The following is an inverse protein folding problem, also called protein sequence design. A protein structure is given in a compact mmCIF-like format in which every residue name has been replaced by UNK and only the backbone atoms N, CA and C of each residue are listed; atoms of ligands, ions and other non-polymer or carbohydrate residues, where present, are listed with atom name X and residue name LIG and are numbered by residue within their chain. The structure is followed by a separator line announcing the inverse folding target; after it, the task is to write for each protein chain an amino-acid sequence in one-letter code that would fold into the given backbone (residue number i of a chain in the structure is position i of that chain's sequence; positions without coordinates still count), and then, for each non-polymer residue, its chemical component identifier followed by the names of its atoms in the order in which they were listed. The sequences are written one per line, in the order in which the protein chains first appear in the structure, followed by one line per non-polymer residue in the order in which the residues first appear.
data_IF_402195950347
#
_entry.id   IF_402195950347
#
_cell.length_a   1.000
_cell.length_b   1.000
_cell.length_c   1.000
_cell.angle_alpha   90.00
_cell.angle_beta   90.00
_cell.angle_gamma   90.00
#
_symmetry.space_group_name_H-M   'P 1'
#
loop_
_entity.id
_entity.type
_entity.pdbx_description
1 polymer ?
#
# COMPACT_ATOMS: atom_id res chain seq x y z
N UNK A 1 53.43 -13.10 -60.11
CA UNK A 1 53.15 -12.89 -60.76
C UNK A 1 52.87 -14.14 -61.30
N UNK A 2 51.25 -14.66 -60.80
CA UNK A 2 50.26 -16.15 -61.11
C UNK A 2 48.98 -15.63 -61.46
N UNK A 3 48.64 -16.39 -62.49
CA UNK A 3 47.50 -15.39 -63.31
C UNK A 3 46.21 -15.89 -62.45
N UNK A 4 44.93 -15.83 -62.82
CA UNK A 4 43.24 -15.46 -62.02
C UNK A 4 43.05 -16.66 -61.91
N UNK A 5 42.67 -17.94 -61.48
CA UNK A 5 41.57 -18.85 -61.58
C UNK A 5 40.05 -18.31 -61.01
N UNK A 6 39.32 -17.98 -62.06
CA UNK A 6 37.69 -17.94 -61.94
C UNK A 6 36.90 -19.15 -62.61
N UNK A 7 35.97 -19.65 -61.55
CA UNK A 7 34.46 -19.83 -61.31
C UNK A 7 34.42 -20.61 -60.67
N UNK A 8 32.78 -20.86 -60.11
CA UNK A 8 31.63 -19.80 -60.91
C UNK A 8 30.50 -20.51 -59.24
N UNK A 9 29.13 -19.92 -59.21
CA UNK A 9 28.68 -20.01 -58.01
C UNK A 9 27.71 -21.10 -58.01
N UNK A 10 27.40 -21.65 -56.82
CA UNK A 10 26.82 -22.63 -56.15
C UNK A 10 25.59 -22.83 -55.77
N UNK A 11 24.45 -23.11 -56.54
CA UNK A 11 23.06 -23.44 -56.38
C UNK A 11 22.53 -23.03 -55.55
N UNK A 12 21.18 -22.32 -55.61
CA UNK A 12 20.16 -21.94 -54.42
C UNK A 12 19.24 -23.13 -54.08
N UNK A 13 19.06 -23.91 -52.99
CA UNK A 13 18.03 -24.67 -53.07
C UNK A 13 17.13 -23.86 -51.98
N UNK A 14 16.23 -23.63 -52.52
CA UNK A 14 14.78 -23.27 -52.02
C UNK A 14 13.82 -24.85 -51.28
N UNK A 15 13.90 -24.14 -49.82
CA UNK A 15 12.60 -25.23 -49.55
C UNK A 15 11.42 -24.51 -49.09
N UNK A 16 10.12 -24.79 -49.95
CA UNK A 16 8.83 -24.61 -49.87
C UNK A 16 8.56 -24.96 -49.38
N UNK A 17 7.94 -24.64 -47.96
CA UNK A 17 6.98 -25.77 -47.27
C UNK A 17 5.18 -25.04 -47.03
N UNK A 18 4.65 -26.03 -47.44
CA UNK A 18 3.23 -25.62 -47.95
C UNK A 18 2.50 -25.21 -45.96
N UNK A 19 1.70 -23.96 -45.99
CA UNK A 19 0.55 -23.90 -44.87
C UNK A 19 -0.08 -24.81 -45.23
N UNK A 20 -0.87 -24.75 -43.55
CA UNK A 20 -1.96 -25.66 -43.59
C UNK A 20 -3.39 -25.07 -43.48
N UNK A 21 -4.15 -25.23 -44.66
CA UNK A 21 -5.57 -24.25 -45.01
C UNK A 21 -6.26 -25.14 -43.55
N UNK A 22 -6.98 -24.03 -43.01
CA UNK A 22 -7.77 -24.73 -41.72
C UNK A 22 -9.78 -24.34 -42.51
N UNK A 23 -10.67 -24.90 -43.12
CA UNK A 23 -11.59 -25.09 -42.97
C UNK A 23 -12.47 -24.04 -42.13
N UNK A 24 -13.77 -23.52 -41.82
CA UNK A 24 -14.35 -23.48 -41.15
C UNK A 24 -15.46 -24.60 -41.80
N UNK A 25 -16.17 -24.93 -40.88
CA UNK A 25 -17.41 -25.66 -40.67
C UNK A 25 -18.61 -24.80 -40.21
N UNK A 26 -19.71 -25.20 -41.30
CA UNK A 26 -21.09 -24.48 -40.93
C UNK A 26 -21.74 -24.39 -39.90
N UNK A 27 -22.50 -23.28 -39.33
CA UNK A 27 -23.42 -24.02 -38.53
C UNK A 27 -24.24 -23.15 -38.89
N UNK A 28 -25.69 -23.57 -39.63
CA UNK A 28 -26.92 -23.00 -39.61
C UNK A 28 -27.51 -23.19 -38.62
N UNK A 29 -28.00 -22.00 -38.12
CA UNK A 29 -29.44 -21.98 -36.56
C UNK A 29 -30.05 -21.15 -37.02
N UNK A 30 -31.74 -21.74 -37.79
CA UNK A 30 -32.88 -20.88 -37.53
C UNK A 30 -33.20 -20.44 -36.41
N UNK A 31 -34.01 -19.36 -36.05
CA UNK A 31 -35.15 -18.94 -35.38
C UNK A 31 -35.11 -17.42 -35.62
N UNK A 32 -36.19 -17.35 -36.17
CA UNK A 32 -38.04 -16.90 -35.97
C UNK A 32 -37.65 -15.44 -34.96
N UNK A 33 -38.12 -14.20 -35.13
CA UNK A 33 -39.22 -14.02 -35.09
C UNK A 33 -39.91 -13.26 -34.37
N UNK A 34 -40.59 -11.80 -34.53
CA UNK A 34 -41.57 -10.94 -33.48
C UNK A 34 -41.02 -10.40 -32.58
N UNK A 35 -41.85 -10.00 -32.25
CA UNK A 35 -43.19 -8.66 -32.39
C UNK A 35 -43.41 -7.49 -31.17
N UNK A 36 -43.59 -6.37 -31.36
CA UNK A 36 -43.61 -5.57 -30.53
C UNK A 36 -42.88 -5.11 -29.43
N UNK A 37 -43.22 -3.71 -28.90
CA UNK A 37 -44.46 -2.88 -28.72
C UNK A 37 -43.33 -1.73 -28.09
N UNK A 38 -43.68 -0.69 -28.54
CA UNK A 38 -43.81 0.80 -27.55
C UNK A 38 -45.27 0.70 -26.73
N UNK A 39 -45.29 1.00 -25.13
CA UNK A 39 -45.84 2.44 -25.39
C UNK A 39 -45.45 3.98 -24.44
N UNK A 40 -45.62 4.73 -24.33
CA UNK A 40 -46.31 5.90 -23.79
C UNK A 40 -45.89 5.43 -22.37
N UNK A 41 -45.87 6.50 -21.11
CA UNK A 41 -46.45 7.80 -20.90
C UNK A 41 -45.82 7.82 -19.50
N UNK A 42 -45.98 8.88 -19.26
CA UNK A 42 -46.03 9.97 -17.83
C UNK A 42 -44.76 10.39 -16.97
N UNK A 43 -44.72 11.58 -17.06
CA UNK A 43 -43.98 12.55 -16.57
C UNK A 43 -44.16 12.81 -14.46
N UNK A 44 -43.06 12.91 -14.29
CA UNK A 44 -42.98 13.31 -12.85
C UNK A 44 -42.02 14.70 -12.22
N UNK A 45 -43.17 15.91 -12.47
CA UNK A 45 -43.77 16.24 -11.27
C UNK A 45 -42.34 16.59 -10.22
N UNK A 46 -40.96 17.64 -10.62
CA UNK A 46 -39.73 17.77 -9.87
C UNK A 46 -40.71 18.44 -8.66
N UNK A 47 -39.54 17.96 -7.46
CA UNK A 47 -39.85 18.11 -6.08
C UNK A 47 -39.62 19.98 -5.80
N UNK A 48 -40.40 20.93 -4.83
CA UNK A 48 -40.23 22.32 -4.86
C UNK A 48 -39.03 22.46 -4.04
N UNK A 49 -38.05 24.12 -4.86
CA UNK A 49 -36.91 24.32 -4.11
C UNK A 49 -37.32 24.94 -3.06
N UNK A 50 -36.70 24.72 -1.78
CA UNK A 50 -36.68 25.32 -0.37
C UNK A 50 -35.83 26.24 -0.60
N UNK A 51 -36.10 28.02 -0.26
CA UNK A 51 -35.48 29.26 -0.08
C UNK A 51 -34.63 29.30 1.26
N UNK A 52 -33.28 28.78 1.12
CA UNK A 52 -32.61 29.33 1.89
C UNK A 52 -32.69 30.58 2.39
N UNK A 53 -32.94 30.94 3.89
CA UNK A 53 -32.94 32.28 4.16
C UNK A 53 -31.41 32.98 4.60
N UNK A 54 -30.82 33.79 3.30
CA UNK A 54 -29.58 34.89 4.01
C UNK A 54 -29.79 35.24 5.38
N UNK A 55 -28.88 34.98 6.14
CA UNK A 55 -28.48 35.41 7.01
C UNK A 55 -27.37 36.34 7.22
N UNK A 56 -27.82 38.11 7.17
CA UNK A 56 -26.46 38.87 7.10
C UNK A 56 -25.86 38.76 8.49
N UNK A 57 -24.88 38.38 8.71
CA UNK A 57 -24.06 38.78 9.88
C UNK A 57 -23.66 40.07 9.79
N UNK A 58 -24.36 40.83 11.44
CA UNK A 58 -23.57 42.09 11.41
C UNK A 58 -22.10 42.07 11.84
N UNK A 59 -21.46 43.61 11.91
CA UNK A 59 -20.39 43.77 11.83
C UNK A 59 -20.03 43.77 13.60
N UNK A 60 -19.37 43.17 14.39
CA UNK A 60 -19.14 42.91 15.97
C UNK A 60 -17.74 43.05 16.15
N UNK A 61 -17.43 44.27 16.51
CA UNK A 61 -16.00 44.32 17.17
C UNK A 61 -15.64 43.35 17.66
N UNK A 62 -14.39 42.69 18.08
CA UNK A 62 -13.93 42.12 19.44
C UNK A 62 -13.61 42.85 20.46
N UNK A 63 -14.04 42.48 21.68
CA UNK A 63 -13.77 43.07 22.96
C UNK A 63 -12.23 42.70 23.67
N UNK A 64 -11.36 43.04 23.33
CA UNK A 64 -10.39 42.65 23.93
C UNK A 64 -10.37 43.02 25.30
N UNK A 65 -10.51 41.03 25.95
CA UNK A 65 -10.50 41.50 27.18
C UNK A 65 -9.27 41.31 28.22
N UNK A 66 -9.09 42.56 28.45
CA UNK A 66 -8.23 42.80 29.33
C UNK A 66 -8.54 41.76 30.90
N UNK A 67 -7.90 41.00 31.43
CA UNK A 67 -7.86 39.72 32.13
C UNK A 67 -7.34 40.69 33.67
N UNK A 68 -7.90 41.75 34.25
CA UNK A 68 -7.67 42.17 35.91
C UNK A 68 -7.77 41.51 36.63
N UNK A 69 -6.31 40.94 37.41
CA UNK A 69 -6.40 40.29 38.47
C UNK A 69 -6.58 40.88 39.45
N UNK A 70 -7.56 40.46 40.38
CA UNK A 70 -8.14 40.76 41.84
C UNK A 70 -7.15 39.68 42.94
N UNK A 71 -6.50 40.43 43.82
CA UNK A 71 -5.98 39.85 44.60
C UNK A 71 -7.08 39.65 46.10
N UNK A 72 -7.41 38.58 45.88
CA UNK A 72 -8.04 37.95 47.10
C UNK A 72 -7.73 37.79 48.27
N UNK A 73 -7.69 38.25 49.15
CA UNK A 73 -6.75 38.14 50.80
C UNK A 73 -7.44 36.42 51.32
N UNK A 74 -6.46 35.60 51.93
CA UNK A 74 -6.87 34.82 53.18
C UNK A 74 -8.41 34.35 53.33
N UNK A 75 -7.92 32.91 52.83
CA UNK A 75 -8.65 31.71 54.14
C UNK A 75 -7.85 30.77 53.96
N UNK A 76 -6.89 30.69 54.62
CA UNK A 76 -5.76 29.65 55.13
C UNK A 76 -6.55 28.27 55.87
N UNK A 77 -7.02 27.71 55.25
CA UNK A 77 -7.41 26.47 55.96
C UNK A 77 -6.92 25.57 55.77
N UNK A 78 -6.14 24.88 57.02
CA UNK A 78 -5.15 23.48 56.92
C UNK A 78 -5.42 23.02 56.15
N UNK A 79 -5.05 22.58 54.53
CA UNK A 79 -4.81 21.14 53.80
C UNK A 79 -4.18 20.70 54.66
N UNK A 80 -4.56 19.23 54.82
CA UNK A 80 -3.17 18.10 55.47
C UNK A 80 -2.60 17.87 54.97
N UNK A 81 -1.08 17.92 55.59
CA UNK A 81 0.17 17.69 54.88
C UNK A 81 0.25 16.34 53.79
N UNK A 82 -0.54 16.08 52.79
CA UNK A 82 -0.43 15.45 51.84
C UNK A 82 0.53 15.08 51.33
N UNK A 83 1.88 14.27 51.66
CA UNK A 83 3.03 13.91 50.86
C UNK A 83 2.29 13.87 49.21
N UNK A 84 3.22 15.19 48.28
CA UNK A 84 2.63 14.27 47.14
C UNK A 84 3.45 12.88 46.57
N UNK A 85 4.64 12.96 46.94
CA UNK A 85 5.24 11.32 46.61
C UNK A 85 4.56 10.13 47.33
N UNK A 86 4.05 10.43 48.09
CA UNK A 86 2.92 8.72 48.83
C UNK A 86 1.49 9.04 47.71
N UNK A 87 0.88 10.23 47.58
CA UNK A 87 -0.19 9.79 46.57
C UNK A 87 0.58 9.53 45.17
N UNK A 88 1.70 10.03 44.81
CA UNK A 88 2.16 9.18 43.37
C UNK A 88 2.28 7.70 43.44
N UNK A 89 2.82 7.77 44.50
CA UNK A 89 2.94 5.93 44.75
C UNK A 89 2.22 5.06 44.48
N UNK A 90 0.96 5.83 45.34
CA UNK A 90 -0.36 4.89 44.97
C UNK A 90 -1.48 4.68 44.23
N UNK A 91 -1.20 6.40 43.50
CA UNK A 91 -1.62 6.10 42.06
C UNK A 91 -0.93 5.36 41.47
N UNK A 92 0.52 5.00 41.50
CA UNK A 92 1.17 4.16 40.59
C UNK A 92 0.84 2.65 40.81
N UNK A 93 0.72 2.37 42.35
CA UNK A 93 0.37 1.09 42.78
C UNK A 93 -0.94 0.57 41.89
N UNK A 94 -1.88 1.36 42.18
CA UNK A 94 -3.17 0.76 41.63
C UNK A 94 -3.48 0.72 39.90
N UNK A 95 -2.30 0.96 39.37
CA UNK A 95 -2.20 1.05 38.28
C UNK A 95 -1.96 -0.66 37.37
N UNK A 96 -0.98 -1.30 38.57
CA UNK A 96 -0.18 -2.39 37.76
C UNK A 96 -1.20 -3.99 37.94
N UNK A 97 -2.42 -3.49 38.45
CA UNK A 97 -3.25 -4.93 38.71
C UNK A 97 -4.44 -5.36 37.89
N UNK A 98 -4.86 -4.50 37.02
CA UNK A 98 -5.74 -4.84 36.08
C UNK A 98 -5.34 -6.10 35.05
N UNK A 99 -6.03 -7.01 35.14
CA UNK A 99 -5.76 -8.04 34.65
C UNK A 99 -6.03 -7.52 32.81
N UNK A 100 -5.42 -7.83 32.22
CA UNK A 100 -5.37 -7.11 30.66
C UNK A 100 -7.22 -7.81 30.11
N UNK A 101 -7.69 -6.73 30.29
CA UNK A 101 -9.52 -6.73 29.52
C UNK A 101 -8.87 -7.53 28.14
N UNK A 102 -9.48 -8.73 27.18
CA UNK A 102 -9.64 -8.69 26.60
C UNK A 102 -9.97 -7.42 25.20
N UNK A 103 -9.12 -7.07 24.51
CA UNK A 103 -9.47 -6.23 23.68
C UNK A 103 -10.92 -6.06 23.41
N UNK A 104 -12.41 -5.28 24.15
CA UNK A 104 -13.90 -5.51 23.68
C UNK A 104 -13.76 -6.56 22.34
N UNK A 105 -14.22 -7.44 22.21
CA UNK A 105 -14.96 -8.00 21.05
C UNK A 105 -16.08 -6.55 20.64
N UNK A 106 -15.94 -6.57 19.41
CA UNK A 106 -17.04 -4.77 18.85
C UNK A 106 -17.87 -4.75 19.31
N UNK A 107 -18.23 -3.52 20.44
CA UNK A 107 -19.20 -3.29 21.37
C UNK A 107 -20.63 -3.71 21.13
N UNK A 108 -20.63 -3.78 19.09
CA UNK A 108 -22.03 -3.92 19.08
C UNK A 108 -22.32 -6.04 19.17
N UNK A 109 -20.98 -6.77 18.48
CA UNK A 109 -20.78 -8.27 19.12
C UNK A 109 -21.21 -8.29 20.76
N UNK A 110 -20.94 -7.49 21.85
CA UNK A 110 -21.22 -7.34 23.21
C UNK A 110 -22.78 -7.24 23.40
N UNK A 111 -23.31 -6.51 23.10
CA UNK A 111 -24.43 -6.06 22.30
C UNK A 111 -25.48 -7.14 21.97
N UNK A 112 -25.25 -7.95 20.76
CA UNK A 112 -25.66 -8.64 20.19
C UNK A 112 -25.98 -9.76 21.09
N UNK A 113 -24.75 -10.18 21.93
CA UNK A 113 -25.22 -11.54 22.68
C UNK A 113 -25.93 -11.04 24.03
N UNK A 114 -26.17 -10.23 24.50
CA UNK A 114 -26.74 -9.12 26.03
C UNK A 114 -27.72 -9.91 25.43
N UNK A 115 -28.44 -8.87 24.10
CA UNK A 115 -29.68 -9.21 23.60
C UNK A 115 -30.29 -11.07 22.82
N UNK A 116 -29.31 -11.97 22.79
CA UNK A 116 -29.58 -13.44 22.09
C UNK A 116 -29.69 -14.09 24.15
N UNK A 117 -28.54 -13.31 24.90
CA UNK A 117 -29.25 -14.49 26.11
C UNK A 117 -30.30 -13.20 26.90
N UNK A 118 -30.93 -12.45 26.09
CA UNK A 118 -32.50 -11.97 26.82
C UNK A 118 -31.77 -10.80 28.45
N UNK A 119 -31.09 -10.73 28.26
CA UNK A 119 -30.18 -9.80 29.44
C UNK A 119 -30.76 -8.33 28.89
N UNK A 120 -30.87 -7.96 27.45
CA UNK A 120 -31.12 -6.73 27.03
C UNK A 120 -32.58 -6.72 26.02
N UNK A 121 -33.31 -6.16 26.14
CA UNK A 121 -34.12 -6.05 24.97
C UNK A 121 -33.57 -6.24 23.22
N UNK A 122 -34.23 -6.51 22.51
CA UNK A 122 -33.81 -5.63 21.37
C UNK A 122 -33.81 -3.94 20.80
N UNK A 123 -34.88 -3.61 21.83
CA UNK A 123 -35.49 -1.78 21.81
C UNK A 123 -34.42 -1.36 22.79
N UNK A 124 -33.67 -1.95 23.80
CA UNK A 124 -32.93 -1.25 24.84
C UNK A 124 -31.14 -1.31 24.26
N UNK A 125 -31.14 -2.40 23.43
CA UNK A 125 -29.76 -2.51 22.52
C UNK A 125 -29.48 -1.66 21.75
N UNK A 126 -30.72 -1.09 20.73
CA UNK A 126 -30.92 -0.09 20.23
C UNK A 126 -30.66 1.30 20.57
N UNK A 127 -31.48 1.57 21.59
CA UNK A 127 -30.98 2.89 22.65
C UNK A 127 -29.69 3.28 23.12
N UNK A 128 -29.04 2.18 23.60
CA UNK A 128 -27.82 2.01 23.60
C UNK A 128 -26.95 2.12 22.58
N UNK A 129 -27.02 1.47 21.15
CA UNK A 129 -26.22 1.78 20.27
C UNK A 129 -26.41 2.96 19.92
N UNK A 130 -27.65 3.62 20.06
CA UNK A 130 -27.78 5.53 19.78
C UNK A 130 -26.98 6.07 20.66
N UNK A 131 -27.24 6.17 22.03
CA UNK A 131 -26.22 6.81 23.00
C UNK A 131 -24.64 6.58 22.75
N UNK A 132 -23.88 5.15 22.66
CA UNK A 132 -22.92 4.63 22.51
C UNK A 132 -22.47 5.65 21.00
N UNK A 133 -23.31 6.31 20.18
CA UNK A 133 -22.62 6.73 18.79
C UNK A 133 -22.38 5.39 18.11
N UNK A 134 -22.74 4.18 18.30
CA UNK A 134 -22.61 2.99 17.55
C UNK A 134 -23.71 2.89 16.45
N UNK A 135 -23.48 3.96 15.07
CA UNK A 135 -24.21 3.80 14.03
C UNK A 135 -24.34 2.36 13.92
N UNK A 136 -25.76 2.06 14.22
CA UNK A 136 -25.95 0.50 13.77
C UNK A 136 -25.66 0.35 11.92
N UNK A 137 -25.22 0.02 11.98
CA UNK A 137 -24.94 -0.93 10.35
C UNK A 137 -25.99 -1.17 9.68
N UNK A 138 -26.13 0.26 8.73
CA UNK A 138 -27.04 0.09 8.28
C UNK A 138 -26.95 -1.13 7.34
N UNK A 139 -28.06 -2.36 7.46
CA UNK A 139 -27.15 -3.31 6.85
C UNK A 139 -26.50 -3.14 5.48
N UNK A 140 -25.30 -4.18 5.78
CA UNK A 140 -24.22 -4.38 4.72
C UNK A 140 -25.16 -4.52 3.01
N UNK A 141 -26.05 -4.95 3.21
CA UNK A 141 -26.67 -5.76 1.87
C UNK A 141 -26.83 -4.25 0.77
N UNK A 142 -27.43 -3.89 1.27
CA UNK A 142 -27.57 -2.31 -0.03
C UNK A 142 -26.50 -2.21 -0.50
N UNK A 143 -25.55 -1.66 0.39
CA UNK A 143 -24.19 -0.92 -0.11
C UNK A 143 -23.40 -1.82 -1.34
N UNK A 144 -23.23 -3.16 -0.69
CA UNK A 144 -22.53 -3.83 -1.38
C UNK A 144 -23.10 -4.53 -2.70
N UNK A 145 -24.21 -4.85 -3.04
CA UNK A 145 -24.58 -5.20 -4.71
C UNK A 145 -24.81 -3.72 -4.99
N UNK A 146 -24.67 -2.84 -4.69
CA UNK A 146 -24.56 -1.18 -5.28
C UNK A 146 -22.91 -1.37 -5.88
N UNK A 147 -21.88 -1.48 -5.26
CA UNK A 147 -20.21 -1.45 -4.82
C UNK A 147 -20.68 -3.21 -6.05
N UNK A 148 -20.86 -4.27 -5.85
CA UNK A 148 -20.50 -4.97 -6.82
C UNK A 148 -20.60 -4.57 -8.65
N UNK A 149 -22.16 -4.06 -8.33
CA UNK A 149 -22.96 -3.51 -9.90
C UNK A 149 -22.27 -2.63 -10.54
N UNK A 150 -21.33 -1.74 -9.38
CA UNK A 150 -20.52 -0.78 -9.71
C UNK A 150 -19.00 -0.80 -10.49
N UNK A 151 -18.52 -1.84 -9.82
CA UNK A 151 -17.14 -2.68 -10.51
C UNK A 151 -17.68 -3.62 -11.89
N UNK A 152 -18.67 -4.40 -11.71
CA UNK A 152 -19.61 -5.56 -12.59
C UNK A 152 -19.62 -4.49 -13.69
N UNK A 153 -20.52 -3.49 -13.65
CA UNK A 153 -20.54 -2.67 -14.87
C UNK A 153 -19.34 -2.00 -15.23
N UNK A 154 -18.64 -1.31 -14.54
CA UNK A 154 -17.29 -0.55 -15.27
C UNK A 154 -16.23 -1.94 -15.83
N UNK A 155 -16.85 -3.28 -15.54
CA UNK A 155 -15.49 -4.15 -16.21
C UNK A 155 -16.35 -4.38 -17.36
N UNK A 156 -17.34 -4.46 -17.59
CA UNK A 156 -18.21 -5.16 -18.68
C UNK A 156 -18.04 -4.02 -19.49
N UNK A 157 -18.79 -2.15 -19.32
CA UNK A 157 -18.02 -1.24 -20.20
C UNK A 157 -16.36 -1.25 -20.32
N UNK A 158 -15.65 -1.41 -19.80
CA UNK A 158 -14.41 -1.86 -20.29
C UNK A 158 -14.07 -2.34 -21.22
N UNK A 159 -14.49 -3.94 -20.91
CA UNK A 159 -14.16 -5.06 -22.17
C UNK A 159 -15.08 -4.69 -23.04
N UNK A 160 -16.27 -4.13 -23.28
CA UNK A 160 -17.16 -3.79 -24.29
C UNK A 160 -16.38 -2.84 -25.47
N UNK A 161 -15.66 -1.73 -24.58
CA UNK A 161 -15.11 -0.84 -25.29
C UNK A 161 -13.79 -1.49 -25.84
N UNK A 162 -12.87 -2.44 -25.15
CA UNK A 162 -11.93 -3.05 -25.69
C UNK A 162 -12.56 -3.80 -26.84
N UNK A 163 -13.12 -4.45 -26.81
CA UNK A 163 -13.57 -5.59 -27.75
C UNK A 163 -14.04 -4.13 -29.00
N UNK A 164 -15.09 -3.42 -28.61
CA UNK A 164 -15.46 -2.50 -29.85
C UNK A 164 -13.86 -1.94 -30.48
N UNK A 165 -13.08 -1.41 -29.46
CA UNK A 165 -11.84 -0.63 -30.65
C UNK A 165 -11.24 -1.95 -31.39
N UNK A 166 -10.54 -3.12 -30.80
CA UNK A 166 -10.23 -4.08 -31.68
C UNK A 166 -10.73 -4.51 -32.96
N UNK A 167 -12.03 -4.44 -32.66
CA UNK A 167 -12.59 -5.06 -33.77
C UNK A 167 -12.95 -3.95 -35.22
N UNK A 168 -12.83 -2.73 -34.49
CA UNK A 168 -12.75 -1.53 -35.08
C UNK A 168 -11.32 -0.96 -35.44
N UNK A 169 -10.28 -1.72 -35.29
CA UNK A 169 -9.00 -0.81 -35.31
C UNK A 169 -8.58 -0.87 -36.92
N UNK A 170 -8.87 -1.46 -37.56
CA UNK A 170 -7.82 -2.22 -38.90
C UNK A 170 -8.90 -1.05 -39.41
N UNK A 171 -9.72 -1.30 -39.26
CA UNK A 171 -10.74 -0.13 -40.61
C UNK A 171 -10.85 1.47 -40.03
N UNK A 172 -10.11 1.55 -39.12
CA UNK A 172 -10.07 3.27 -38.38
C UNK A 172 -8.42 3.58 -39.63
N UNK A 173 -8.54 4.49 -40.05
CA UNK A 173 -7.30 5.58 -40.68
C UNK A 173 -7.02 6.17 -39.58
N UNK A 174 -5.24 6.10 -39.55
CA UNK A 174 -4.54 6.90 -38.45
C UNK A 174 -5.03 7.84 -38.08
N UNK A 175 -5.34 8.86 -38.62
CA UNK A 175 -6.03 10.07 -37.99
C UNK A 175 -7.34 9.86 -37.48
N UNK A 176 -8.14 9.17 -37.37
CA UNK A 176 -9.46 8.42 -36.30
C UNK A 176 -8.99 7.31 -35.66
N UNK A 177 -7.98 6.78 -35.46
CA UNK A 177 -7.48 6.28 -34.27
C UNK A 177 -6.68 7.44 -33.19
N UNK A 178 -5.99 8.17 -33.90
CA UNK A 178 -5.52 9.08 -33.30
C UNK A 178 -6.11 9.84 -32.61
N UNK A 179 -7.14 10.58 -32.77
CA UNK A 179 -8.50 11.50 -32.26
C UNK A 179 -9.68 10.74 -31.61
N UNK A 180 -9.82 9.08 -31.62
CA UNK A 180 -10.58 8.60 -30.75
C UNK A 180 -9.82 8.34 -29.88
N UNK A 181 -7.91 8.24 -29.52
CA UNK A 181 -7.53 7.85 -28.47
C UNK A 181 -6.95 9.01 -27.50
N UNK A 182 -7.31 10.41 -28.02
CA UNK A 182 -6.77 11.71 -27.83
C UNK A 182 -8.12 11.97 -27.01
N UNK A 183 -9.30 11.66 -27.46
CA UNK A 183 -10.72 12.42 -26.80
C UNK A 183 -10.75 11.06 -25.64
N UNK A 184 -10.36 9.54 -26.01
CA UNK A 184 -10.93 8.85 -24.77
C UNK A 184 -9.49 9.39 -23.45
N UNK A 185 -8.51 9.92 -23.73
CA UNK A 185 -7.15 10.68 -23.30
C UNK A 185 -7.98 11.45 -21.80
N UNK A 186 -8.59 12.63 -22.93
CA UNK A 186 -9.35 13.91 -22.26
C UNK A 186 -10.06 13.35 -21.58
N UNK A 187 -10.97 12.36 -21.86
CA UNK A 187 -12.28 11.94 -20.80
C UNK A 187 -11.82 11.31 -19.92
N UNK A 188 -10.61 10.54 -19.60
CA UNK A 188 -9.94 9.90 -18.43
C UNK A 188 -9.41 10.96 -17.68
N UNK A 189 -8.66 12.23 -17.85
CA UNK A 189 -8.35 13.47 -17.24
C UNK A 189 -9.39 14.07 -16.89
N UNK A 190 -10.43 13.89 -17.58
CA UNK A 190 -11.59 15.43 -17.21
C UNK A 190 -12.90 13.91 -16.03
N UNK A 191 -12.43 12.78 -15.71
CA UNK A 191 -13.25 12.11 -15.33
C UNK A 191 -12.22 11.73 -14.09
N UNK A 192 -11.06 11.66 -13.84
CA UNK A 192 -10.46 11.15 -13.04
C UNK A 192 -10.28 13.06 -12.03
N UNK A 193 -10.26 14.10 -12.69
CA UNK A 193 -10.62 15.47 -11.90
C UNK A 193 -11.78 15.79 -11.25
N UNK A 194 -13.00 15.43 -12.45
CA UNK A 194 -14.73 14.88 -11.48
C UNK A 194 -14.44 13.97 -10.54
N UNK A 195 -13.78 12.78 -10.22
CA UNK A 195 -13.69 11.95 -8.72
C UNK A 195 -12.98 12.39 -7.86
N UNK A 196 -11.84 13.51 -8.27
CA UNK A 196 -10.90 13.74 -7.13
C UNK A 196 -11.65 14.86 -6.57
N UNK A 197 -12.81 15.75 -7.10
CA UNK A 197 -13.71 16.39 -6.46
C UNK A 197 -12.57 17.95 -6.25
N UNK A 198 -13.90 18.85 -5.50
CA UNK A 198 -13.32 20.54 -5.83
C UNK A 198 -13.29 20.62 -4.28
N UNK A 199 -13.33 19.95 -3.27
CA UNK A 199 -13.68 19.86 -1.68
C UNK A 199 -12.77 19.39 -1.15
N UNK A 200 -11.67 20.00 -0.06
CA UNK A 200 -10.72 19.07 0.62
C UNK A 200 -11.77 18.82 1.97
N UNK A 201 -12.59 18.20 1.82
CA UNK A 201 -13.84 18.22 2.56
C UNK A 201 -14.44 16.93 3.49
N UNK A 202 -13.93 16.44 4.75
CA UNK A 202 -14.04 15.84 5.59
C UNK A 202 -13.41 14.32 5.12
N UNK A 203 -12.75 13.51 6.13
CA UNK A 203 -12.58 11.98 6.56
C UNK A 203 -13.48 11.12 6.52
N UNK A 204 -14.48 11.19 5.71
CA UNK A 204 -15.50 10.03 5.72
C UNK A 204 -14.70 8.84 4.20
N UNK A 205 -14.39 7.85 4.81
CA UNK A 205 -14.53 6.64 3.71
C UNK A 205 -14.56 6.91 1.86
N UNK A 206 -15.76 7.16 2.08
CA UNK A 206 -16.17 7.59 0.96
C UNK A 206 -15.21 8.49 0.09
N UNK A 207 -14.72 9.56 1.00
CA UNK A 207 -13.22 9.83 0.03
C UNK A 207 -12.07 9.21 0.07
N UNK A 208 -11.27 8.57 0.51
CA UNK A 208 -10.60 7.56 0.44
C UNK A 208 -10.92 6.93 -0.82
N UNK A 209 -12.10 6.14 -1.02
CA UNK A 209 -12.34 5.65 -2.45
C UNK A 209 -12.30 6.17 -3.63
N UNK A 210 -12.98 7.20 -3.35
CA UNK A 210 -12.92 8.33 -5.04
C UNK A 210 -11.50 8.44 -5.52
N UNK A 211 -10.78 9.03 -4.23
CA UNK A 211 -9.53 9.34 -4.50
C UNK A 211 -8.41 8.22 -5.16
N UNK A 212 -8.94 7.03 -4.49
CA UNK A 212 -8.73 5.61 -5.37
C UNK A 212 -8.70 5.86 -6.51
N UNK A 213 -10.03 5.51 -6.95
CA UNK A 213 -10.30 5.26 -8.76
C UNK A 213 -9.87 6.77 -9.51
N UNK A 214 -9.82 8.06 -8.93
CA UNK A 214 -8.66 9.06 -9.78
C UNK A 214 -7.65 8.94 -9.85
N UNK A 215 -6.61 8.10 -8.97
CA UNK A 215 -5.54 7.69 -9.11
C UNK A 215 -5.70 6.61 -10.42
N UNK A 216 -6.41 6.08 -9.96
CA UNK A 216 -6.45 4.92 -11.32
C UNK A 216 -6.52 5.53 -12.94
N UNK A 217 -7.79 6.63 -13.03
CA UNK A 217 -8.35 7.12 -14.02
C UNK A 217 -7.21 7.81 -14.49
N UNK A 218 -6.14 8.81 -13.66
CA UNK A 218 -4.59 9.28 -14.22
C UNK A 218 -3.73 8.65 -14.72
N UNK A 219 -3.56 7.40 -14.11
CA UNK A 219 -2.90 6.47 -14.34
C UNK A 219 -3.26 6.00 -15.73
N UNK A 220 -4.40 5.61 -16.34
CA UNK A 220 -4.99 5.10 -17.48
C UNK A 220 -4.68 6.29 -18.46
N UNK A 221 -4.94 7.15 -18.20
CA UNK A 221 -4.88 8.70 -18.96
C UNK A 221 -3.06 8.95 -19.50
N UNK A 222 -2.30 8.79 -18.73
CA UNK A 222 -0.91 8.48 -18.75
C UNK A 222 -0.42 7.77 -19.91
N UNK A 223 -1.24 6.31 -19.69
CA UNK A 223 -0.66 5.12 -20.53
C UNK A 223 -1.48 5.55 -22.23
N UNK A 224 -2.80 6.23 -22.26
CA UNK A 224 -3.73 6.54 -23.31
C UNK A 224 -2.43 7.84 -23.90
N UNK A 225 -2.29 8.78 -23.01
CA UNK A 225 -1.08 9.41 -23.87
C UNK A 225 0.20 8.84 -24.38
N UNK A 226 0.90 8.26 -23.68
CA UNK A 226 1.91 7.74 -24.51
C UNK A 226 1.14 7.06 -25.85
N UNK A 227 0.27 5.87 -25.72
CA UNK A 227 -0.20 5.36 -26.74
C UNK A 227 -0.85 6.43 -27.76
N UNK A 228 -1.40 7.53 -27.71
CA UNK A 228 -1.96 8.21 -28.73
C UNK A 228 -0.90 9.08 -29.15
N UNK A 229 0.09 9.53 -28.76
CA UNK A 229 1.51 10.18 -29.10
C UNK A 229 2.00 9.27 -30.17
N UNK A 230 2.53 7.83 -29.71
CA UNK A 230 3.47 6.74 -30.39
C UNK A 230 2.25 6.54 -31.31
N UNK A 231 0.87 6.19 -31.53
CA UNK A 231 0.66 6.90 -33.31
C UNK A 231 0.59 8.09 -33.70
N UNK A 232 0.19 8.81 -33.23
CA UNK A 232 0.30 10.19 -33.81
C UNK A 232 2.24 10.28 -34.96
N UNK A 233 2.76 9.35 -34.53
CA UNK A 233 4.37 9.67 -35.33
C UNK A 233 4.56 8.69 -36.65
N UNK A 234 4.88 9.52 -37.41
CA UNK A 234 5.00 8.78 -38.73
C UNK A 234 5.36 7.38 -39.09
N UNK A 235 4.85 6.99 -39.79
CA UNK A 235 5.73 5.39 -40.27
C UNK A 235 6.83 5.87 -41.28
N UNK A 236 7.97 4.84 -40.82
CA UNK A 236 8.18 3.96 -40.01
C UNK A 236 8.59 4.61 -38.34
N UNK A 237 8.01 4.07 -37.16
CA UNK A 237 8.36 4.97 -36.16
C UNK A 237 9.46 4.37 -35.88
N UNK A 238 10.71 5.48 -35.43
CA UNK A 238 12.01 5.19 -34.45
C UNK A 238 12.05 4.80 -33.14
N UNK A 239 12.91 4.26 -32.70
CA UNK A 239 12.73 4.07 -31.06
C UNK A 239 13.20 5.49 -30.44
N UNK A 240 13.65 6.32 -31.02
CA UNK A 240 13.42 7.97 -30.70
C UNK A 240 12.17 8.50 -30.65
N UNK A 241 11.46 8.06 -31.85
CA UNK A 241 9.65 8.75 -31.26
C UNK A 241 8.88 7.99 -30.07
N UNK A 242 9.40 6.45 -30.04
CA UNK A 242 8.45 5.38 -29.16
C UNK A 242 8.99 6.40 -27.79
N UNK A 243 10.49 6.38 -27.75
CA UNK A 243 11.13 7.48 -26.32
C UNK A 243 10.43 8.86 -25.82
N UNK A 244 9.59 9.49 -27.44
CA UNK A 244 8.87 10.86 -27.08
C UNK A 244 7.92 10.78 -26.72
N UNK A 245 6.67 9.56 -27.19
CA UNK A 245 5.90 9.41 -27.29
C UNK A 245 5.67 8.40 -25.27
N UNK A 246 6.82 7.78 -24.78
CA UNK A 246 7.14 6.96 -23.32
C UNK A 246 7.17 8.46 -22.77
N UNK A 247 7.89 9.29 -23.07
CA UNK A 247 8.23 10.28 -22.39
C UNK A 247 7.20 11.63 -21.63
N UNK A 248 6.10 11.79 -23.01
CA UNK A 248 5.01 11.95 -22.80
C UNK A 248 3.70 11.75 -21.46
N UNK A 249 3.69 9.95 -21.82
CA UNK A 249 2.98 9.48 -21.16
C UNK A 249 3.53 10.11 -19.65
N UNK A 250 4.77 10.06 -19.49
CA UNK A 250 5.73 10.18 -18.30
C UNK A 250 5.06 11.12 -17.99
N UNK A 251 5.34 12.40 -18.23
CA UNK A 251 5.38 13.45 -17.64
C UNK A 251 3.61 13.51 -17.13
N UNK A 252 2.84 13.33 -18.20
CA UNK A 252 0.97 12.75 -17.39
C UNK A 252 1.35 12.27 -16.18
N UNK A 253 1.82 10.94 -16.03
CA UNK A 253 1.66 10.04 -14.99
C UNK A 253 2.54 10.88 -13.66
N UNK A 254 3.47 11.58 -13.57
CA UNK A 254 4.37 12.52 -12.86
C UNK A 254 3.38 13.46 -12.43
N UNK A 255 2.94 14.14 -12.92
CA UNK A 255 2.29 15.59 -12.89
C UNK A 255 0.75 15.20 -12.17
N UNK A 256 0.21 13.55 -12.31
CA UNK A 256 -0.97 13.03 -11.88
C UNK A 256 -0.48 12.42 -10.70
N UNK A 257 0.40 12.20 -10.46
CA UNK A 257 0.84 11.89 -9.25
C UNK A 257 1.56 12.80 -8.12
N UNK A 258 1.74 14.00 -8.98
CA UNK A 258 1.85 14.99 -7.54
C UNK A 258 0.55 15.80 -7.41
N UNK A 259 -0.26 15.86 -7.98
CA UNK A 259 -1.83 16.19 -7.73
C UNK A 259 -2.59 15.43 -7.14
N UNK A 260 -2.19 14.36 -7.47
CA UNK A 260 -2.96 12.77 -6.28
C UNK A 260 -2.34 12.22 -6.13
N UNK A 261 -0.95 12.16 -5.01
CA UNK A 261 -0.46 10.73 -4.92
C UNK A 261 -1.65 9.33 -4.04
N UNK A 262 -1.16 8.21 -4.96
CA UNK A 262 -1.61 7.23 -5.21
C UNK A 262 -1.05 5.70 -5.68
N UNK A 263 -0.93 4.95 -5.13
CA UNK A 263 0.00 3.88 -5.70
C UNK A 263 -0.55 3.40 -7.27
N UNK A 264 -1.26 3.44 -8.07
CA UNK A 264 -2.01 3.41 -9.05
C UNK A 264 -0.92 4.26 -10.33
N UNK A 265 -0.75 5.48 -9.60
CA UNK A 265 -0.37 6.55 -10.32
C UNK A 265 1.45 6.78 -10.00
N UNK A 266 1.85 6.46 -9.16
CA UNK A 266 3.34 5.61 -8.94
C UNK A 266 3.46 4.53 -9.78
N UNK A 267 3.16 3.50 -10.12
CA UNK A 267 2.86 2.67 -10.72
C UNK A 267 3.06 2.98 -12.29
N UNK A 268 1.71 3.97 -13.27
CA UNK A 268 2.07 3.90 -13.70
C UNK A 268 3.35 4.69 -14.40
N UNK A 269 3.72 5.65 -13.60
CA UNK A 269 4.98 6.53 -13.56
C UNK A 269 6.32 5.47 -13.79
N UNK A 270 6.27 4.95 -12.52
CA UNK A 270 7.21 3.72 -13.01
C UNK A 270 7.31 3.39 -14.36
N UNK A 271 6.02 2.63 -14.81
CA UNK A 271 6.44 1.51 -16.16
C UNK A 271 6.24 2.32 -17.20
N UNK A 272 6.26 3.47 -17.40
CA UNK A 272 6.46 4.78 -18.41
C UNK A 272 7.88 5.30 -18.14
N UNK A 273 8.04 5.66 -16.75
CA UNK A 273 9.87 5.46 -16.94
C UNK A 273 10.99 4.43 -17.54
N UNK A 274 10.43 2.82 -17.12
CA UNK A 274 10.99 2.19 -17.60
C UNK A 274 10.79 1.96 -19.44
N UNK A 275 9.73 2.30 -19.87
CA UNK A 275 9.65 2.06 -21.35
C UNK A 275 10.11 3.16 -22.01
N UNK A 276 9.95 4.31 -21.25
CA UNK A 276 11.05 5.54 -21.76
C UNK A 276 12.69 5.54 -22.01
N UNK A 277 12.72 4.85 -20.57
CA UNK A 277 14.75 4.38 -20.73
C UNK A 277 14.96 3.89 -21.24
N UNK A 278 14.46 2.42 -21.87
CA UNK A 278 14.19 1.39 -22.64
C UNK A 278 14.27 1.90 -24.11
N UNK A 279 13.22 2.49 -24.98
CA UNK A 279 13.45 3.26 -26.36
C UNK A 279 14.35 4.41 -26.24
N UNK A 280 14.67 4.87 -25.48
CA UNK A 280 15.96 6.01 -25.37
C UNK A 280 17.26 5.01 -25.50
N UNK A 281 17.14 4.41 -24.37
CA UNK A 281 18.59 3.18 -24.55
C UNK A 281 19.06 2.47 -26.53
N UNK A 282 17.73 2.17 -26.76
CA UNK A 282 17.43 1.11 -28.05
C UNK A 282 18.10 2.14 -29.18
N UNK A 283 17.37 3.81 -28.84
CA UNK A 283 17.55 4.70 -29.90
C UNK A 283 19.15 5.49 -30.02
N UNK A 284 19.67 5.36 -28.58
CA UNK A 284 21.41 5.90 -28.61
C UNK A 284 22.31 4.57 -28.74
N UNK A 285 21.80 3.81 -28.29
CA UNK A 285 22.50 2.63 -28.50
C UNK A 285 22.00 1.22 -29.40
N UNK A 286 22.88 0.47 -30.05
CA UNK A 286 22.13 -1.11 -30.02
C UNK A 286 21.92 -1.21 -28.63
N UNK A 287 20.45 -2.22 -29.31
CA UNK A 287 19.66 -2.16 -27.82
C UNK A 287 20.65 -3.76 -27.20
N UNK A 288 22.02 -3.51 -26.89
CA UNK A 288 22.46 -4.73 -25.87
C UNK A 288 21.46 -4.51 -24.80
N UNK A 289 21.58 -6.28 -24.25
CA UNK A 289 21.73 -6.49 -22.55
C UNK A 289 22.29 -5.92 -21.61
N UNK A 290 23.62 -5.70 -22.01
CA UNK A 290 24.22 -4.50 -20.56
C UNK A 290 23.47 -3.03 -20.81
N UNK A 291 23.03 -2.66 -21.90
CA UNK A 291 22.99 -1.22 -21.74
C UNK A 291 21.40 -1.29 -21.32
N UNK A 292 20.42 -1.69 -21.83
CA UNK A 292 19.16 -2.36 -21.09
C UNK A 292 19.41 -2.47 -19.57
N UNK A 293 19.80 -3.62 -19.16
CA UNK A 293 20.75 -3.57 -17.72
C UNK A 293 21.10 -2.38 -17.09
N UNK A 294 21.61 -1.53 -17.54
CA UNK A 294 22.12 -0.40 -16.69
C UNK A 294 21.44 0.52 -16.77
N UNK A 295 20.54 0.77 -18.06
CA UNK A 295 19.58 1.77 -18.24
C UNK A 295 18.21 1.35 -17.16
N UNK A 296 17.57 0.52 -17.46
CA UNK A 296 17.00 -0.48 -15.91
C UNK A 296 17.63 -0.24 -14.30
N UNK A 297 18.51 -0.71 -14.17
CA UNK A 297 18.94 -0.22 -12.86
C UNK A 297 18.88 0.45 -12.49
N UNK A 298 19.03 1.86 -13.53
CA UNK A 298 19.63 3.42 -13.11
C UNK A 298 17.52 3.46 -12.99
N UNK A 299 16.87 3.29 -13.68
CA UNK A 299 15.68 3.60 -13.20
C UNK A 299 15.39 3.03 -11.28
N UNK A 300 15.67 2.04 -11.11
CA UNK A 300 15.22 1.25 -10.17
C UNK A 300 16.07 2.41 -9.24
N UNK A 301 17.30 2.44 -9.29
CA UNK A 301 18.20 3.64 -8.47
C UNK A 301 17.16 4.47 -8.34
N UNK A 302 17.28 5.63 -9.03
CA UNK A 302 16.36 7.04 -9.01
C UNK A 302 15.25 6.38 -8.21
N UNK A 303 14.17 5.42 -8.17
CA UNK A 303 13.18 5.41 -7.75
C UNK A 303 13.37 5.21 -6.06
N UNK A 304 14.26 3.64 -5.62
CA UNK A 304 15.23 4.44 -4.63
C UNK A 304 15.07 5.27 -3.39
N UNK A 305 16.17 6.16 -4.47
CA UNK A 305 16.30 7.60 -4.12
C UNK A 305 15.53 8.60 -3.75
N UNK A 306 14.59 8.00 -4.45
CA UNK A 306 13.26 9.20 -4.23
C UNK A 306 12.55 8.54 -3.37
N UNK A 307 12.51 7.34 -2.70
CA UNK A 307 11.60 6.72 -1.81
C UNK A 307 12.50 7.20 -0.52
N UNK A 308 13.95 7.06 -0.89
CA UNK A 308 15.09 6.96 0.50
C UNK A 308 14.79 8.53 0.99
N UNK A 309 14.73 9.26 0.23
CA UNK A 309 14.72 11.07 0.48
C UNK A 309 13.33 11.32 0.89
N UNK A 310 12.15 10.44 0.58
CA UNK A 310 10.97 10.81 1.33
C UNK A 310 10.13 11.59 0.20
N UNK A 311 10.80 11.53 -0.88
CA UNK A 311 9.82 12.60 -1.92
C UNK A 311 8.33 11.95 -2.09
N UNK A 312 8.47 10.56 -2.09
CA UNK A 312 7.33 10.06 -2.68
C UNK A 312 6.67 9.46 -1.31
N UNK A 313 5.37 9.58 -1.24
CA UNK A 313 4.35 8.96 -0.31
C UNK A 313 4.14 8.02 -0.23
N UNK A 314 4.16 7.17 -1.09
CA UNK A 314 4.16 6.03 -0.65
C UNK A 314 5.28 5.12 -0.61
N UNK A 315 6.09 5.82 0.54
CA UNK A 315 7.64 5.42 0.58
C UNK A 315 8.07 4.12 0.47
N UNK A 316 7.40 3.24 1.12
CA UNK A 316 7.43 1.26 1.13
C UNK A 316 7.05 0.91 -0.42
N UNK A 317 6.18 1.31 -0.86
CA UNK A 317 5.66 0.70 -2.18
C UNK A 317 6.79 1.33 -3.02
N UNK A 318 7.26 2.67 -3.35
CA UNK A 318 8.24 3.03 -4.23
C UNK A 318 9.67 2.41 -3.74
N UNK A 319 9.75 2.26 -2.53
CA UNK A 319 11.08 1.38 -2.03
C UNK A 319 11.12 -0.01 -2.62
N UNK A 320 10.29 -1.12 -2.48
CA UNK A 320 9.98 -2.23 -3.18
C UNK A 320 10.22 -2.07 -4.87
N UNK A 321 9.21 -1.23 -5.24
CA UNK A 321 9.10 -1.39 -6.80
C UNK A 321 10.96 -1.11 -7.35
N UNK A 322 11.38 0.12 -7.08
CA UNK A 322 13.10 0.98 -7.00
C UNK A 322 13.75 -0.89 -7.01
N UNK A 323 13.58 -1.67 -5.69
CA UNK A 323 14.92 -2.61 -5.49
C UNK A 323 14.06 -3.89 -6.63
N UNK A 324 13.26 -4.05 -6.68
CA UNK A 324 12.73 -5.40 -7.86
C UNK A 324 12.76 -4.67 -9.01
N UNK A 325 13.23 -3.61 -9.48
CA UNK A 325 13.78 -2.80 -10.72
C UNK A 325 14.91 -3.05 -10.90
N UNK A 326 15.58 -2.79 -9.93
CA UNK A 326 17.41 -2.46 -9.70
C UNK A 326 17.65 -4.05 -9.86
N UNK A 327 17.16 -5.03 -9.41
CA UNK A 327 17.40 -6.25 -8.71
C UNK A 327 17.31 -6.70 -10.77
N UNK A 328 16.42 -6.49 -11.22
CA UNK A 328 15.90 -7.30 -13.08
C UNK A 328 17.01 -6.18 -13.68
N UNK A 329 17.63 -5.12 -13.78
CA UNK A 329 18.29 -4.46 -14.32
C UNK A 329 19.59 -5.01 -14.13
N UNK A 330 20.04 -5.50 -12.71
CA UNK A 330 21.01 -6.12 -12.25
C UNK A 330 21.41 -7.72 -13.07
N UNK A 331 20.70 -8.55 -13.37
CA UNK A 331 20.12 -10.01 -13.90
C UNK A 331 19.92 -9.38 -15.53
N UNK A 332 19.92 -8.53 -16.03
CA UNK A 332 19.58 -8.34 -17.35
C UNK A 332 20.94 -8.91 -18.30
N UNK A 333 22.09 -8.37 -18.28
CA UNK A 333 23.36 -8.89 -18.82
C UNK A 333 23.43 -10.12 -18.86
N UNK A 334 22.95 -10.91 -17.90
CA UNK A 334 23.10 -12.82 -17.94
C UNK A 334 22.24 -13.22 -19.20
N UNK A 335 21.58 -12.65 -20.31
CA UNK A 335 21.88 -12.97 -21.40
C UNK A 335 22.43 -13.64 -22.88
N UNK A 336 23.67 -13.17 -22.15
CA UNK A 336 24.68 -12.69 -22.96
C UNK A 336 26.41 -13.41 -22.10
N UNK A 337 26.75 -14.20 -22.82
CA UNK A 337 27.87 -14.61 -22.34
C UNK A 337 29.31 -14.20 -21.52
N UNK A 338 29.34 -13.04 -22.55
CA UNK A 338 30.63 -12.30 -22.00
C UNK A 338 29.96 -11.36 -20.80
N UNK A 339 29.13 -10.87 -20.48
CA UNK A 339 28.96 -10.21 -19.51
C UNK A 339 27.81 -10.82 -18.49
N UNK A 340 28.07 -12.37 -18.13
CA UNK A 340 27.20 -12.80 -17.24
C UNK A 340 28.10 -12.68 -15.85
N UNK A 341 29.66 -12.71 -15.87
CA UNK A 341 29.85 -12.70 -14.71
C UNK A 341 30.00 -11.31 -13.89
N UNK A 342 29.53 -10.32 -14.51
CA UNK A 342 29.20 -8.87 -14.48
C UNK A 342 27.93 -8.70 -13.67
N UNK A 343 26.95 -9.58 -14.52
CA UNK A 343 25.72 -9.77 -13.83
C UNK A 343 25.45 -10.41 -12.58
N UNK A 344 26.78 -11.36 -12.39
CA UNK A 344 26.43 -11.89 -10.55
C UNK A 344 27.20 -10.77 -9.69
N UNK A 345 27.92 -10.13 -10.14
CA UNK A 345 28.76 -8.79 -9.60
C UNK A 345 27.52 -7.89 -9.32
N UNK A 346 26.96 -7.71 -10.09
CA UNK A 346 26.02 -6.83 -9.93
C UNK A 346 24.70 -6.98 -9.07
N UNK A 347 24.04 -8.45 -8.94
CA UNK A 347 23.41 -8.41 -7.96
C UNK A 347 23.50 -9.39 -6.55
N UNK A 348 24.68 -9.25 -6.47
CA UNK A 348 25.74 -9.73 -5.21
C UNK A 348 25.75 -8.12 -4.55
N UNK A 349 26.26 -7.57 -5.14
CA UNK A 349 26.50 -6.16 -4.82
C UNK A 349 25.63 -5.63 -4.11
N UNK A 350 24.55 -5.21 -5.04
CA UNK A 350 23.07 -4.81 -4.79
C UNK A 350 22.20 -5.62 -3.42
N UNK A 351 22.50 -6.67 -3.32
CA UNK A 351 21.94 -7.58 -2.44
C UNK A 351 22.87 -6.74 -0.78
N UNK A 352 24.35 -6.93 -0.94
CA UNK A 352 25.08 -6.70 0.18
C UNK A 352 24.68 -5.41 0.36
N UNK A 353 24.39 -4.12 -0.72
CA UNK A 353 24.43 -2.57 -0.67
C UNK A 353 22.66 -3.04 0.52
N UNK A 354 21.78 -3.48 -0.05
CA UNK A 354 20.97 -3.49 0.67
C UNK A 354 20.57 -4.05 1.98
N UNK A 355 21.39 -4.80 2.24
CA UNK A 355 21.91 -5.60 3.70
C UNK A 355 22.16 -4.29 4.45
N UNK A 356 23.48 -3.63 4.16
CA UNK A 356 24.44 -2.47 4.46
C UNK A 356 23.17 -1.36 4.64
N UNK A 357 22.36 -0.93 3.67
CA UNK A 357 21.03 -0.02 3.50
C UNK A 357 20.47 -0.44 4.47
N UNK A 358 19.84 -1.55 5.46
CA UNK A 358 19.02 -1.76 6.40
C UNK A 358 19.66 -1.82 7.66
N UNK A 359 20.95 -1.08 8.07
CA UNK A 359 21.34 -0.74 9.13
C UNK A 359 20.92 0.78 9.32
N UNK A 360 20.42 1.49 8.65
CA UNK A 360 20.16 3.15 8.59
C UNK A 360 18.53 2.77 8.26
N UNK A 361 17.99 2.49 7.49
CA UNK A 361 16.28 2.25 7.04
C UNK A 361 15.68 1.44 8.02
N UNK A 362 16.21 0.75 8.37
CA UNK A 362 15.61 -0.57 9.26
C UNK A 362 13.67 -1.22 9.07
N UNK A 363 14.13 -1.08 7.20
CA UNK A 363 12.66 -1.32 6.62
C UNK A 363 12.50 -2.92 6.48
N UNK A 364 11.73 -3.80 6.72
CA UNK A 364 11.55 -5.65 6.27
C UNK A 364 11.44 -5.55 4.49
N UNK A 365 11.27 -4.01 3.57
CA UNK A 365 11.47 -4.51 2.02
C UNK A 365 13.13 -4.40 1.85
N UNK A 366 13.57 -3.63 2.30
CA UNK A 366 15.34 -3.66 2.31
C UNK A 366 15.71 -4.94 2.36
N UNK A 367 15.45 -5.11 3.41
CA UNK A 367 15.99 -6.53 4.37
C UNK A 367 15.49 -7.53 3.55
N UNK A 368 14.91 -7.97 3.10
CA UNK A 368 13.69 -9.08 1.81
C UNK A 368 14.59 -9.20 0.51
N UNK A 369 14.56 -7.84 -0.33
CA UNK A 369 15.32 -7.61 -1.40
C UNK A 369 16.54 -8.20 -1.39
N UNK A 370 17.64 -7.63 -0.27
CA UNK A 370 19.02 -7.85 -0.09
C UNK A 370 18.59 -9.54 0.31
N UNK A 371 18.60 -10.24 0.74
CA UNK A 371 18.36 -11.55 0.72
C UNK A 371 18.03 -12.21 -0.40
N UNK A 372 16.99 -11.87 -0.77
CA UNK A 372 16.28 -12.73 -2.57
C UNK A 372 17.81 -12.30 -3.45
N UNK A 373 18.49 -10.99 -3.73
CA UNK A 373 19.23 -10.53 -4.29
C UNK A 373 20.78 -11.76 -4.40
N UNK A 374 21.09 -12.02 -2.59
CA UNK A 374 22.52 -12.61 -2.13
C UNK A 374 21.98 -14.12 -3.03
N UNK A 375 20.70 -14.79 -2.55
CA UNK A 375 20.06 -16.22 -2.57
C UNK A 375 19.93 -16.27 -4.23
N UNK A 376 19.84 -15.68 -4.92
CA UNK A 376 19.87 -15.42 -6.57
C UNK A 376 21.54 -15.48 -7.52
N UNK A 377 22.00 -14.48 -6.79
CA UNK A 377 23.91 -14.57 -7.26
C UNK A 377 24.55 -16.03 -6.85
N UNK A 378 24.07 -16.25 -5.42
CA UNK A 378 25.12 -16.94 -5.28
C UNK A 378 24.67 -18.38 -5.65
N UNK A 379 23.67 -19.33 -5.57
CA UNK A 379 23.69 -19.95 -6.44
C UNK A 379 23.65 -20.43 -8.31
N UNK A 380 23.57 -18.90 -8.94
CA UNK A 380 23.92 -18.85 -9.70
C UNK A 380 25.36 -18.89 -10.42
N UNK A 381 26.18 -17.95 -9.30
CA UNK A 381 27.62 -18.15 -10.04
C UNK A 381 27.92 -19.54 -9.73
N UNK A 382 27.45 -20.36 -8.42
CA UNK A 382 27.69 -21.59 -8.07
C UNK A 382 27.72 -22.90 -9.20
N UNK A 383 26.18 -22.33 -9.85
CA UNK A 383 26.09 -23.26 -10.98
C UNK A 383 26.94 -22.93 -12.04
N UNK A 384 27.19 -22.17 -12.64
CA UNK A 384 28.09 -21.71 -13.84
C UNK A 384 29.62 -21.95 -13.87
N UNK A 385 29.93 -22.07 -12.60
CA UNK A 385 31.04 -22.15 -12.01
C UNK A 385 31.62 -23.60 -11.53
N UNK A 386 30.22 -24.35 -11.60
CA UNK A 386 30.83 -26.29 -11.50
C UNK A 386 30.22 -26.90 -13.48
N UNK A 387 29.95 -26.02 -14.12
CA UNK A 387 29.23 -26.12 -15.07
C UNK A 387 28.05 -26.78 -14.98
N UNK A 388 27.02 -27.50 -14.14
CA UNK A 388 25.98 -27.92 -13.87
C UNK A 388 26.30 -29.19 -13.12
N UNK A 389 28.00 -29.15 -12.77
CA UNK A 389 27.96 -31.08 -12.33
C UNK A 389 27.69 -31.16 -10.60
N UNK A 390 27.82 -30.11 -10.18
CA UNK A 390 27.09 -29.90 -8.45
C UNK A 390 25.74 -29.62 -7.93
N UNK A 391 24.87 -29.24 -9.40
CA UNK A 391 23.99 -28.67 -9.82
C UNK A 391 22.89 -28.45 -8.78
N UNK A 392 22.41 -29.55 -7.70
CA UNK A 392 21.20 -29.41 -6.99
C UNK A 392 21.14 -29.36 -5.55
N UNK A 393 22.53 -30.39 -4.98
CA UNK A 393 22.81 -30.52 -3.54
C UNK A 393 23.30 -29.50 -3.00
N UNK A 394 24.55 -28.78 -3.24
CA UNK A 394 25.32 -27.64 -3.31
C UNK A 394 24.31 -26.24 -3.21
N UNK A 395 23.25 -26.30 -3.97
CA UNK A 395 22.81 -25.19 -4.18
C UNK A 395 21.88 -25.54 -2.90
N UNK A 396 20.72 -26.62 -2.02
CA UNK A 396 19.80 -26.52 -1.49
C UNK A 396 20.81 -26.55 0.02
N UNK A 397 22.37 -27.01 0.19
CA UNK A 397 22.75 -26.80 1.25
C UNK A 397 23.05 -25.25 1.85
N UNK A 398 23.71 -24.83 0.59
CA UNK A 398 24.24 -23.13 0.73
C UNK A 398 23.04 -22.59 0.63
N UNK A 399 21.53 -22.52 0.50
CA UNK A 399 20.08 -22.07 0.69
C UNK A 399 20.23 -22.65 2.39
N UNK A 400 19.88 -23.72 2.66
CA UNK A 400 19.83 -23.97 3.92
C UNK A 400 20.72 -23.26 4.95
N UNK A 401 21.81 -23.39 4.65
CA UNK A 401 23.19 -22.47 5.67
C UNK A 401 22.67 -21.41 5.41
N UNK A 402 22.31 -20.23 4.64
CA UNK A 402 22.18 -18.89 4.75
C UNK A 402 21.02 -18.95 5.65
N UNK A 403 19.62 -19.97 5.32
CA UNK A 403 18.42 -19.28 6.21
C UNK A 403 18.79 -19.35 7.59
N UNK A 404 19.97 -20.98 8.05
CA UNK A 404 20.01 -21.21 9.72
C UNK A 404 20.75 -20.08 9.81
N UNK A 405 21.83 -19.54 9.49
CA UNK A 405 22.16 -18.42 9.89
C UNK A 405 21.43 -16.82 10.16
N UNK A 406 20.46 -16.39 9.15
CA UNK A 406 19.56 -15.71 8.96
C UNK A 406 18.84 -15.61 10.20
N UNK A 407 17.81 -17.80 10.72
CA UNK A 407 17.61 -17.58 11.59
C UNK A 407 17.97 -17.56 13.04
N UNK A 408 19.12 -18.00 13.13
CA UNK A 408 20.34 -17.77 14.02
C UNK A 408 20.39 -16.20 14.80
N UNK A 409 20.74 -15.14 13.97
CA UNK A 409 20.68 -13.92 14.32
C UNK A 409 19.42 -13.22 14.65
N UNK A 410 18.01 -13.86 14.01
CA UNK A 410 16.91 -13.09 14.54
C UNK A 410 16.82 -13.64 15.94
N UNK A 411 17.09 -14.74 16.46
CA UNK A 411 16.82 -15.38 17.51
C UNK A 411 17.83 -14.96 18.62
N UNK A 412 18.73 -14.20 18.45
CA UNK A 412 19.84 -13.72 19.02
C UNK A 412 19.48 -12.09 19.69
N UNK A 413 18.87 -11.38 18.26
CA UNK A 413 18.22 -10.13 18.17
C UNK A 413 16.48 -10.00 19.48
N UNK A 414 15.95 -11.37 18.87
CA UNK A 414 14.73 -11.55 20.03
C UNK A 414 14.88 -11.48 21.28
N UNK A 415 16.13 -12.47 22.10
CA UNK A 415 16.24 -12.64 22.99
C UNK A 415 16.25 -11.27 24.17
N UNK A 416 17.36 -9.85 23.31
CA UNK A 416 17.55 -8.94 24.23
C UNK A 416 16.13 -7.96 24.50
N UNK A 417 15.14 -8.58 23.89
CA UNK A 417 13.96 -7.85 24.46
C UNK A 417 13.03 -8.71 25.32
N UNK A 418 13.31 -9.51 25.64
CA UNK A 418 12.49 -10.55 26.74
C UNK A 418 13.20 -10.48 28.17
N UNK A 419 14.18 -10.23 28.16
CA UNK A 419 15.19 -10.35 29.28
C UNK A 419 14.80 -8.64 29.81
N UNK A 420 13.83 -7.80 29.55
CA UNK A 420 13.46 -6.59 30.13
C UNK A 420 12.12 -6.78 30.67
N UNK A 421 11.57 -7.65 30.05
CA UNK A 421 10.43 -8.07 30.55
C UNK A 421 10.07 -9.13 31.23
N UNK A 422 11.33 -9.42 31.90
CA UNK A 422 11.41 -10.76 33.12
C UNK A 422 10.57 -9.76 34.40
N UNK A 423 9.38 -11.00 35.37
CA UNK A 423 8.83 -10.80 35.90
C UNK A 423 9.34 -9.74 37.85
N UNK A 424 10.91 -10.94 37.60
CA UNK A 424 11.45 -10.58 38.85
C UNK A 424 12.15 -9.01 38.48
N UNK A 425 12.09 -8.37 37.87
CA UNK A 425 12.82 -6.80 37.58
C UNK A 425 11.47 -6.13 38.55
N UNK A 426 10.51 -6.13 38.04
CA UNK A 426 9.05 -5.65 38.78
C UNK A 426 9.13 -5.90 40.46
N UNK A 427 9.17 -7.68 40.55
CA UNK A 427 9.43 -8.29 41.92
C UNK A 427 10.30 -7.31 42.97
N UNK A 428 11.56 -7.17 42.37
CA UNK A 428 12.57 -6.70 43.59
C UNK A 428 12.46 -5.34 42.97
N UNK A 429 11.74 -4.14 42.00
CA UNK A 429 11.24 -2.89 42.51
C UNK A 429 10.25 -2.72 43.50
N UNK A 430 9.41 -3.28 43.44
CA UNK A 430 8.55 -3.96 44.42
C UNK A 430 9.13 -4.06 46.02
N UNK A 431 9.71 -4.79 45.98
CA UNK A 431 10.38 -5.09 47.52
C UNK A 431 11.59 -4.22 47.72
N UNK A 432 11.88 -3.37 47.05
CA UNK A 432 13.13 -2.02 47.49
C UNK A 432 11.60 -1.29 47.99
N UNK A 433 10.60 -1.32 47.36
CA UNK A 433 9.67 0.59 47.55
C UNK A 433 9.22 0.20 48.97
N UNK A 434 9.26 -1.18 49.14
CA UNK A 434 8.41 -1.68 50.49
C UNK A 434 9.36 -1.95 51.74
N UNK A 435 10.77 -2.00 51.83
CA UNK A 435 11.73 -2.13 52.77
C UNK A 435 12.33 -1.03 53.04
N UNK A 436 11.86 0.16 51.95
CA UNK A 436 12.12 1.83 52.47
C UNK A 436 10.90 2.15 53.56
N UNK A 437 10.20 1.39 53.48
CA UNK A 437 8.84 2.49 54.53
C UNK A 437 8.50 1.92 56.40
N UNK A 438 9.83 0.93 56.50
CA UNK A 438 9.32 0.25 58.39
C UNK A 438 10.59 0.57 59.12
N UNK A 439 11.24 1.96 59.11
CA UNK A 439 11.79 2.48 59.98
C UNK A 439 11.78 3.11 60.95
N UNK A 440 10.91 3.82 60.97
CA UNK A 440 10.13 4.86 62.18
C UNK A 440 9.05 4.34 62.51
N UNK A 441 8.63 3.46 63.99
CA UNK A 441 8.22 4.09 65.18
C UNK A 441 7.97 3.12 65.89
N UNK A 442 8.68 2.65 66.90
CA UNK A 442 8.80 2.18 68.19
C UNK A 442 9.61 3.01 68.81
N UNK A 443 9.00 3.84 69.99
CA UNK A 443 9.18 4.34 71.44
C UNK A 443 8.26 5.02 72.40
N UNK A 444 7.87 4.22 72.92
CA UNK A 444 7.65 4.33 74.20
C UNK A 444 6.34 4.66 74.83
N UNK A 445 5.11 4.15 74.88
CA UNK A 445 4.31 4.41 76.17
C UNK A 445 3.74 3.10 77.04
N UNK A 446 4.02 3.39 78.46
CA UNK A 446 3.89 2.46 79.05
C UNK A 446 2.37 2.91 79.97
N UNK A 447 1.45 2.29 79.89
CA UNK A 447 0.74 1.91 81.38
C UNK A 447 -0.50 2.46 81.68
N UNK A 448 -1.21 1.40 83.03
CA UNK A 448 -2.57 1.90 83.36
C UNK A 448 -3.33 1.14 82.78
N UNK A 449 -4.30 -0.61 83.44
CA UNK A 449 -5.30 -0.34 84.40
C UNK A 449 -6.82 0.19 83.51
N UNK A 450 -7.98 -1.23 83.05
CA UNK A 450 -8.24 -1.91 84.18
C UNK A 450 -8.97 -2.76 84.16
N UNK A 451 -9.47 -4.21 84.92
CA UNK A 451 -10.78 -4.67 84.38
C UNK A 451 -12.26 -4.33 83.23
N UNK A 452 -12.83 -5.16 83.22
CA UNK A 452 -13.62 -6.48 83.97
C UNK A 452 -14.68 -6.97 82.72
N UNK A 453 -13.83 -8.58 83.63
CA UNK A 453 -14.56 -9.79 82.55
C UNK A 453 -16.21 -9.74 83.32
N UNK A 454 -17.12 -9.83 82.44
CA UNK A 454 -18.28 -10.45 82.81
C UNK A 454 -19.01 -11.36 81.25
N UNK A 455 -18.51 -12.61 82.07
CA UNK A 455 -19.61 -13.73 81.08
C UNK A 455 -20.87 -13.77 81.23
N UNK A 456 -22.03 -14.50 80.30
CA UNK A 456 -22.19 -14.72 79.33
C UNK A 456 -23.99 -14.71 79.03
N UNK A 457 -24.55 -15.56 78.56
CA UNK A 457 -24.57 -17.06 77.81
C UNK A 457 -25.54 -17.10 76.59
N UNK A 458 -25.13 -18.38 76.10
CA UNK A 458 -25.91 -19.34 75.66
C UNK A 458 -26.60 -18.98 74.12
N UNK A 459 -26.90 -20.40 73.34
CA UNK A 459 -28.03 -20.80 73.02
C UNK A 459 -27.47 -21.68 71.39
N UNK A 460 -27.80 -22.91 71.60
CA UNK A 460 -27.31 -24.01 70.61
C UNK A 460 -28.75 -24.04 69.61
N UNK A 461 -28.50 -24.53 68.30
CA UNK A 461 -29.21 -25.52 67.84
C UNK A 461 -28.91 -26.25 66.75
#
# INVERSE_FOLDING_TARGET
MTPPSSTAPGATTRTSSPAPSWCPASNRGCSSSSRGSSPHRRGQAGPPRLATPRARLPDGRVPTSTLTLVPSAADSRQLPDVDPRAMLSDMNAQRVSHPAWPRPRTQDHALTSLVERGVLSAEQADIVRRELGITAHAGPTRGFIAEIAGYLGGALVLTGAIVLVASSWERLTETARTSLLALVTVALLAAGAVAAGRGHARESRAATARLRVASVLFALAAVSTAITVGIALPDPVTEAELALAGGAGLLVAVVSYIVLPGVSGLLAATGLLLFTVLTTVGANTDLTPLAGGIGVFACGALLTGLALSGLLRHRLTGLGLGLVIMLYGAQTPMGEHDWQPLAYVATFVLGIGCLVLYRWVRTWVVLVAGVVAVSVAAPEAVWDLTDGAVGGAAVLLIAGAVLLIASAIGFRLHRRTGELATPEGATRAQEGATRGSGVHADAGASGAETGTETHPPGGSS
#
